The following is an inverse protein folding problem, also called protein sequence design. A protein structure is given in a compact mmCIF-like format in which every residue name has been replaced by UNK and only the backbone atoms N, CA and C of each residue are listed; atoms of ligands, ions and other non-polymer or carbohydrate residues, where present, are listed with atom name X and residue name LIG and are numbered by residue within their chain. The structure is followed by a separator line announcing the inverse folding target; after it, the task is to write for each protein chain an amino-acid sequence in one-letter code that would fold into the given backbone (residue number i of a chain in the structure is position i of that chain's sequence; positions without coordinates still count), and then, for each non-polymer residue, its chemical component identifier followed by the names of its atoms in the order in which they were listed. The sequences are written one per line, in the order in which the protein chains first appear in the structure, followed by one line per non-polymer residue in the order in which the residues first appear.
data_IF_106123371751
#
_entry.id   IF_106123371751
#
_cell.length_a   1.000
_cell.length_b   1.000
_cell.length_c   1.000
_cell.angle_alpha   90.00
_cell.angle_beta   90.00
_cell.angle_gamma   90.00
#
_symmetry.space_group_name_H-M   'P 1'
#
loop_
_entity.id
_entity.type
_entity.pdbx_description
1 polymer ?
#
# COMPACT_ATOMS: atom_id res chain seq x y z
N UNK A 1 -10.08 -9.94 -1.41
CA UNK A 1 -9.86 -9.24 -0.21
C UNK A 1 -9.77 -10.47 1.04
N UNK A 2 -9.49 -10.21 2.15
CA UNK A 2 -9.14 -11.37 3.05
C UNK A 2 -10.52 -11.65 3.77
N UNK A 3 -10.23 -13.08 3.93
CA UNK A 3 -11.72 -13.52 4.85
C UNK A 3 -11.92 -13.29 6.61
N UNK A 4 -13.01 -13.57 6.95
CA UNK A 4 -12.56 -12.95 8.90
C UNK A 4 -11.76 -14.31 9.30
N UNK A 5 -11.80 -15.26 8.68
CA UNK A 5 -11.10 -16.04 9.22
C UNK A 5 -9.60 -16.10 9.15
N UNK A 6 -9.25 -15.48 8.00
CA UNK A 6 -7.75 -15.01 7.63
C UNK A 6 -7.21 -13.87 8.22
N UNK A 7 -8.36 -12.94 8.71
CA UNK A 7 -8.18 -11.65 9.45
C UNK A 7 -7.77 -12.42 10.97
N UNK A 8 -8.96 -13.25 11.39
CA UNK A 8 -8.05 -13.93 12.68
C UNK A 8 -6.87 -14.46 12.75
N UNK A 9 -6.08 -14.42 12.09
CA UNK A 9 -4.97 -15.10 11.91
C UNK A 9 -3.73 -13.64 12.54
N UNK A 10 -3.90 -12.43 12.58
CA UNK A 10 -3.63 -11.09 12.95
C UNK A 10 -3.94 -11.67 14.50
N UNK A 11 -2.21 -11.71 15.09
CA UNK A 11 -1.78 -11.95 16.61
C UNK A 11 -3.01 -11.24 17.40
N UNK A 12 -3.52 -11.42 18.38
CA UNK A 12 -4.05 -10.25 19.24
C UNK A 12 -5.43 -9.51 18.63
N UNK A 13 -5.57 -9.88 17.82
CA UNK A 13 -7.11 -9.15 16.90
C UNK A 13 -8.37 -9.32 17.60
N UNK A 14 -8.92 -8.36 18.04
CA UNK A 14 -10.71 -8.66 18.75
C UNK A 14 -11.72 -8.91 17.76
N UNK A 15 -12.35 -9.72 17.87
CA UNK A 15 -13.75 -9.74 17.42
C UNK A 15 -14.29 -8.13 16.52
N UNK A 16 -14.49 -7.21 17.88
CA UNK A 16 -14.53 -5.68 17.34
C UNK A 16 -13.66 -5.21 16.53
N UNK A 17 -12.49 -5.35 16.71
CA UNK A 17 -11.23 -4.93 15.47
C UNK A 17 -11.42 -5.32 14.18
N UNK A 18 -12.17 -6.58 14.13
CA UNK A 18 -12.66 -7.21 12.84
C UNK A 18 -13.60 -6.51 11.97
N UNK A 19 -14.19 -6.56 12.55
CA UNK A 19 -15.67 -5.55 12.30
C UNK A 19 -15.21 -4.55 11.82
N UNK A 20 -14.05 -3.64 12.31
CA UNK A 20 -13.81 -2.32 11.91
C UNK A 20 -12.96 -2.41 10.93
N UNK A 21 -12.09 -3.38 10.68
CA UNK A 21 -11.72 -3.82 9.17
C UNK A 21 -11.85 -4.00 8.47
N UNK A 22 -13.68 -4.59 8.43
CA UNK A 22 -14.39 -4.63 7.13
C UNK A 22 -15.03 -3.39 6.42
N UNK A 23 -15.46 -3.15 7.56
CA UNK A 23 -16.46 -1.76 7.51
C UNK A 23 -15.31 -0.84 6.71
N UNK A 24 -14.32 -0.51 6.66
CA UNK A 24 -13.32 0.47 5.87
C UNK A 24 -12.53 0.42 4.80
N UNK A 25 -13.60 -1.38 4.45
CA UNK A 25 -12.01 -1.34 3.08
C UNK A 25 -13.59 -1.04 1.81
N UNK A 26 -12.46 -0.74 0.50
CA UNK A 26 -11.40 -0.47 0.43
C UNK A 26 -10.50 0.38 1.34
N UNK A 27 -9.17 0.20 1.62
CA UNK A 27 -8.13 0.96 2.48
C UNK A 27 -7.60 1.99 1.41
N UNK A 28 -7.47 2.84 0.30
CA UNK A 28 -7.35 3.64 -0.78
C UNK A 28 -5.97 4.49 -0.15
N UNK A 29 -5.42 4.55 1.11
CA UNK A 29 -4.25 4.88 1.38
C UNK A 29 -3.82 4.51 2.75
N UNK A 30 -2.46 4.39 2.89
CA UNK A 30 -1.89 4.22 4.85
C UNK A 30 -2.59 5.22 5.65
N UNK A 31 -2.71 6.60 4.95
CA UNK A 31 -3.11 7.37 5.83
C UNK A 31 -4.92 7.26 6.26
N UNK A 32 -5.49 6.73 5.15
CA UNK A 32 -6.69 6.82 5.79
C UNK A 32 -7.11 5.39 6.62
N UNK A 33 -5.99 3.77 6.75
CA UNK A 33 -6.10 2.78 7.14
C UNK A 33 -5.40 3.72 8.51
N UNK A 34 -4.87 4.55 9.25
CA UNK A 34 -4.23 4.96 10.21
C UNK A 34 -5.41 5.58 10.92
N UNK A 35 -5.91 6.88 10.21
CA UNK A 35 -6.73 7.78 10.39
C UNK A 35 -8.42 7.10 11.08
N UNK A 36 -8.57 6.00 10.27
CA UNK A 36 -9.97 5.29 10.46
C UNK A 36 -9.69 3.87 11.40
N UNK A 37 -8.67 3.13 11.73
CA UNK A 37 -8.36 2.54 13.00
C UNK A 37 -7.90 3.26 14.24
N UNK A 38 -6.78 4.01 13.69
CA UNK A 38 -6.68 4.69 15.37
C UNK A 38 -7.94 5.60 16.23
N UNK A 39 -9.13 5.40 15.69
CA UNK A 39 -10.44 5.58 15.95
C UNK A 39 -10.54 4.42 17.51
N UNK A 40 -10.00 3.57 17.19
CA UNK A 40 -10.24 2.44 18.31
C UNK A 40 -8.89 2.26 18.31
N UNK A 41 -8.21 1.92 18.56
CA UNK A 41 -6.56 1.68 19.45
C UNK A 41 -5.49 2.97 19.20
N UNK A 42 -4.95 3.13 20.11
CA UNK A 42 -3.69 3.76 20.63
C UNK A 42 -2.79 4.04 19.42
N UNK A 43 -1.68 5.02 18.92
CA UNK A 43 -1.18 4.61 18.18
C UNK A 43 -0.12 3.54 17.88
N UNK A 44 0.19 2.85 18.62
CA UNK A 44 1.14 2.00 19.02
C UNK A 44 0.41 0.71 18.53
N UNK A 45 -0.70 0.45 18.38
CA UNK A 45 -1.35 -0.90 18.19
C UNK A 45 -2.08 -0.73 16.56
N UNK A 46 -2.16 0.70 16.15
CA UNK A 46 -2.25 0.86 14.71
C UNK A 46 -0.77 0.33 14.60
N UNK A 47 -0.08 1.09 14.41
CA UNK A 47 1.52 0.93 13.70
C UNK A 47 1.65 -0.58 13.94
N UNK A 48 1.06 -1.80 14.91
CA UNK A 48 1.06 -3.00 14.98
C UNK A 48 0.55 -3.62 13.92
N UNK A 49 -0.88 -3.24 13.51
CA UNK A 49 -1.98 -3.76 12.55
C UNK A 49 -1.12 -3.58 11.18
N UNK A 50 -0.66 -1.90 11.23
CA UNK A 50 -0.17 -1.52 9.69
C UNK A 50 0.72 -2.87 9.00
N UNK A 51 1.17 -3.63 9.83
CA UNK A 51 2.48 -4.56 9.10
C UNK A 51 2.00 -6.07 8.69
N UNK A 52 0.43 -5.98 8.67
CA UNK A 52 -0.25 -6.76 8.40
C UNK A 52 -1.48 -6.07 7.29
N UNK A 53 -1.20 -5.09 7.14
CA UNK A 53 -2.07 -4.32 5.78
C UNK A 53 -1.26 -3.75 4.83
N UNK A 54 -1.66 -4.38 3.74
CA UNK A 54 -1.01 -3.88 2.31
C UNK A 54 -2.20 -3.17 1.95
N UNK A 55 -1.71 -2.05 1.03
CA UNK A 55 -2.89 -0.98 0.30
C UNK A 55 -2.02 -0.25 -0.71
N UNK A 56 -2.32 -1.15 -2.14
CA UNK A 56 -1.49 -0.48 -3.28
C UNK A 56 -1.73 0.87 -3.75
N UNK A 57 -0.95 1.75 -3.86
CA UNK A 57 -0.23 3.23 -4.21
C UNK A 57 -1.43 3.07 -5.62
N UNK A 58 -2.12 4.05 -5.87
CA UNK A 58 -2.63 4.49 -7.16
C UNK A 58 -1.26 5.26 -7.82
N UNK A 59 -1.15 5.01 -9.15
CA UNK A 59 0.14 5.21 -10.02
C UNK A 59 0.00 6.51 -10.64
N UNK A 60 -1.34 6.90 -10.62
CA UNK A 60 -1.67 7.91 -10.89
C UNK A 60 -2.12 9.29 -9.82
N UNK A 61 -1.88 9.12 -8.70
CA UNK A 61 -2.94 9.93 -7.83
C UNK A 61 -1.77 9.92 -6.41
N UNK A 62 -1.04 8.87 -6.05
CA UNK A 62 -0.24 8.64 -4.83
C UNK A 62 0.95 9.80 -5.20
N UNK A 63 0.93 10.17 -4.11
CA UNK A 63 1.67 11.53 -3.70
C UNK A 63 3.39 10.83 -3.87
N UNK A 64 4.41 11.88 -3.98
CA UNK A 64 5.38 11.75 -3.88
C UNK A 64 6.49 10.45 -2.53
N UNK A 65 5.86 11.45 -1.48
CA UNK A 65 5.89 10.92 0.27
C UNK A 65 5.49 9.46 -0.05
N UNK A 66 4.19 9.15 -0.53
CA UNK A 66 3.58 7.57 -0.33
C UNK A 66 4.58 6.97 -1.17
N UNK A 67 5.02 7.44 -2.30
CA UNK A 67 6.06 6.44 -3.23
C UNK A 67 7.59 6.29 -2.40
N UNK A 68 7.94 6.97 -1.85
CA UNK A 68 9.25 7.48 -0.78
C UNK A 68 8.66 6.31 -0.02
N UNK A 69 7.91 5.41 0.25
CA UNK A 69 7.53 4.74 1.74
C UNK A 69 7.76 3.09 1.10
N UNK A 70 7.86 3.50 0.06
CA UNK A 70 8.29 2.12 -0.57
C UNK A 70 9.53 1.32 -0.44
N UNK A 71 10.34 0.35 0.44
CA UNK A 71 11.65 -0.18 0.88
C UNK A 71 12.43 0.17 -1.10
N UNK A 72 14.33 0.79 -0.62
CA UNK A 72 14.48 0.56 -1.43
C UNK A 72 14.03 2.15 -2.49
N UNK A 73 13.28 2.47 -2.03
CA UNK A 73 12.64 3.66 -3.58
C UNK A 73 13.74 4.86 -3.36
N UNK A 74 14.35 5.35 -4.80
CA UNK A 74 15.47 6.25 -4.57
C UNK A 74 14.43 7.65 -5.42
N UNK A 75 15.29 8.75 -4.67
CA UNK A 75 14.40 10.04 -5.31
C UNK A 75 14.03 9.96 -6.67
N UNK A 76 14.58 9.42 -7.32
CA UNK A 76 14.47 9.14 -9.29
C UNK A 76 14.08 8.39 -9.53
N UNK A 77 13.57 7.28 -8.89
CA UNK A 77 12.38 6.18 -9.57
C UNK A 77 11.06 6.92 -8.98
N UNK A 78 10.99 7.79 -7.82
CA UNK A 78 9.86 8.73 -7.75
C UNK A 78 9.67 9.48 -8.82
N UNK A 79 10.64 9.98 -9.50
CA UNK A 79 10.50 11.00 -10.13
C UNK A 79 10.13 10.14 -11.50
N UNK A 80 10.19 9.20 -11.61
CA UNK A 80 10.07 8.41 -12.86
C UNK A 80 8.47 7.93 -12.78
N UNK A 81 8.45 7.88 -11.66
CA UNK A 81 7.00 7.64 -11.38
C UNK A 81 6.12 8.31 -11.54
N UNK A 82 5.82 9.72 -11.36
CA UNK A 82 5.36 11.00 -11.36
C UNK A 82 5.79 11.45 -13.04
N UNK A 83 6.77 10.90 -13.34
CA UNK A 83 6.89 11.97 -15.05
C UNK A 83 6.35 10.27 -16.19
N UNK A 84 5.97 9.36 -15.77
CA UNK A 84 4.72 8.51 -16.74
C UNK A 84 3.33 8.66 -16.55
N UNK A 85 3.07 9.45 -15.96
CA UNK A 85 1.59 9.99 -15.70
C UNK A 85 1.13 10.50 -16.79
N UNK A 86 -0.46 9.67 -17.49
CA UNK A 86 -0.66 9.07 -16.71
C UNK A 86 -0.71 7.59 -17.30
N UNK A 87 -0.30 6.49 -15.94
CA UNK A 87 -0.50 5.29 -16.40
C UNK A 87 -1.36 4.59 -16.92
N UNK A 88 -1.68 4.36 -17.74
CA UNK A 88 -3.12 3.62 -19.06
C UNK A 88 -3.05 2.10 -18.83
N UNK A 89 -1.98 1.24 -18.41
CA UNK A 89 -2.28 0.10 -18.17
C UNK A 89 -0.54 -0.71 -17.18
N UNK A 90 -0.60 -1.86 -16.62
CA UNK A 90 0.66 -2.22 -15.92
C UNK A 90 1.54 -2.59 -17.07
N UNK A 91 1.28 -3.09 -18.41
CA UNK A 91 1.93 -2.84 -19.53
C UNK A 91 2.57 -1.96 -19.69
N UNK A 92 2.08 -1.14 -19.73
CA UNK A 92 2.85 0.39 -20.06
C UNK A 92 3.87 1.14 -18.34
N UNK A 93 3.70 0.41 -17.45
CA UNK A 93 4.62 0.25 -16.30
C UNK A 93 5.47 0.00 -16.16
N UNK A 94 5.46 -2.00 -16.65
CA UNK A 94 6.50 -2.60 -16.78
C UNK A 94 7.81 -2.38 -17.74
N UNK A 95 6.96 -1.56 -19.00
CA UNK A 95 7.73 -1.02 -20.26
C UNK A 95 8.46 -0.01 -19.93
N UNK A 96 7.80 0.89 -19.04
CA UNK A 96 8.53 2.59 -18.83
C UNK A 96 9.23 2.35 -17.61
N UNK A 97 9.16 1.64 -16.38
CA UNK A 97 10.07 1.35 -15.07
C UNK A 97 11.20 0.53 -15.64
N UNK A 98 10.71 -0.51 -16.42
CA UNK A 98 11.88 -1.49 -16.91
C UNK A 98 13.34 -0.79 -17.48
N UNK A 99 12.46 0.54 -17.93
CA UNK A 99 13.84 1.63 -18.75
C UNK A 99 15.07 1.77 -17.21
N UNK A 100 14.84 1.09 -16.02
CA UNK A 100 15.61 1.90 -15.43
C UNK A 100 15.92 1.23 -14.13
N UNK A 101 15.21 0.19 -13.82
CA UNK A 101 15.63 -1.19 -13.19
C UNK A 101 15.39 -2.72 -13.76
N UNK A 102 15.82 -3.90 -12.96
CA UNK A 102 15.62 -5.12 -13.85
C UNK A 102 14.07 -5.68 -13.50
N UNK A 103 13.88 -6.75 -14.73
CA UNK A 103 12.29 -7.94 -14.40
C UNK A 103 12.15 -7.53 -13.04
N UNK A 104 13.08 -8.36 -12.23
CA UNK A 104 12.88 -8.68 -10.77
C UNK A 104 12.38 -7.42 -9.64
N UNK A 105 13.28 -6.29 -9.92
CA UNK A 105 13.00 -4.79 -9.52
C UNK A 105 11.18 -4.28 -9.73
N UNK A 106 11.20 -4.40 -11.18
CA UNK A 106 9.79 -3.70 -11.42
C UNK A 106 8.66 -5.07 -11.18
N UNK A 107 8.92 -6.28 -10.81
CA UNK A 107 7.96 -7.33 -10.55
C UNK A 107 7.46 -7.01 -9.24
N UNK A 108 8.92 -6.57 -8.54
CA UNK A 108 9.16 -5.98 -6.66
C UNK A 108 7.95 -4.71 -6.53
N UNK A 109 8.43 -3.85 -7.58
CA UNK A 109 7.29 -2.18 -7.61
C UNK A 109 5.97 -2.79 -8.02
N UNK A 110 5.80 -3.24 -8.83
CA UNK A 110 4.66 -3.85 -9.55
C UNK A 110 3.41 -4.17 -8.85
N UNK A 111 4.07 -5.08 -7.06
CA UNK A 111 3.49 -5.22 -5.68
C UNK A 111 2.59 -3.86 -5.05
N UNK A 112 3.16 -2.59 -5.18
CA UNK A 112 3.21 -1.82 -4.54
C UNK A 112 2.18 -0.98 -4.97
N UNK A 113 1.67 -1.17 -6.27
CA UNK A 113 0.67 -0.29 -6.98
C UNK A 113 -0.68 -0.61 -7.72
#
# INVERSE_FOLDING_TARGET
TVSDEELGLVPGISRKMKHEFEEYRPYTSIKQFQREIGKYVDDKEVARFEQYVFVPMDLNSASSDAFRSIPGMSRKMVHEFEEYRPYTSMQQFRREIGKYVDDKEVSRLERYV
#
